data_IF_256476907398
#
_entry.id   IF_256476907398
#
_cell.length_a   1.000
_cell.length_b   1.000
_cell.length_c   1.000
_cell.angle_alpha   90.00
_cell.angle_beta   90.00
_cell.angle_gamma   90.00
#
_symmetry.space_group_name_H-M   'P 1'
#
loop_
_entity.id
_entity.type
_entity.pdbx_description
1 polymer ?
#
# COMPACT_ATOMS: atom_id res chain seq x y z
N UNK A 1 -17.88 4.89 16.88
CA UNK A 1 -17.09 4.18 16.56
C UNK A 1 -15.91 5.83 15.14
N UNK A 2 -14.97 5.33 15.30
CA UNK A 2 -14.09 6.87 14.83
C UNK A 2 -13.41 6.33 13.48
N UNK A 3 -13.21 6.78 12.75
CA UNK A 3 -12.29 6.77 11.08
C UNK A 3 -11.11 5.42 11.36
N UNK A 4 -10.50 5.42 12.47
CA UNK A 4 -8.96 4.88 13.23
C UNK A 4 -9.28 3.70 13.45
N UNK A 5 -10.94 4.08 14.09
CA UNK A 5 -10.81 2.36 14.57
C UNK A 5 -11.13 1.68 13.72
N UNK A 6 -12.02 1.99 12.76
CA UNK A 6 -12.44 0.96 11.33
C UNK A 6 -11.17 -0.08 10.79
N UNK A 7 -10.01 1.77 10.87
CA UNK A 7 -8.62 0.66 10.28
C UNK A 7 -7.94 -0.18 10.77
N UNK A 8 -8.42 -0.07 12.62
CA UNK A 8 -7.96 -0.78 13.48
C UNK A 8 -8.55 -2.21 13.27
N UNK A 9 -9.40 -2.19 13.34
CA UNK A 9 -10.27 -3.64 13.05
C UNK A 9 -10.58 -4.37 11.34
N UNK A 10 -10.05 -4.01 10.85
CA UNK A 10 -9.34 -4.45 9.34
C UNK A 10 -8.62 -5.75 9.32
N UNK A 11 -8.91 -6.63 8.92
CA UNK A 11 -7.39 -7.53 8.77
C UNK A 11 -6.12 -6.88 8.13
N UNK A 12 -6.73 -6.22 7.08
CA UNK A 12 -5.46 -5.14 6.09
C UNK A 12 -5.92 -4.57 5.92
N UNK A 13 -5.19 -3.48 5.26
CA UNK A 13 -5.04 -2.42 4.08
C UNK A 13 -4.70 -2.36 3.04
N UNK A 14 -5.41 -1.82 1.78
CA UNK A 14 -4.79 -1.43 0.70
C UNK A 14 -5.14 0.18 0.46
N UNK A 15 -4.27 0.30 0.21
CA UNK A 15 -4.51 1.71 -0.49
C UNK A 15 -3.44 2.59 -1.52
N UNK A 16 -4.19 3.84 -1.55
CA UNK A 16 -3.10 4.57 -3.07
C UNK A 16 -2.02 5.01 -1.92
N UNK A 17 -0.94 6.12 -2.47
CA UNK A 17 -0.40 7.29 -1.75
C UNK A 17 -1.12 8.05 -0.93
N UNK A 18 -1.73 7.69 0.21
CA UNK A 18 -2.52 8.49 1.04
C UNK A 18 -2.54 8.35 2.68
N UNK A 19 -3.23 9.00 3.71
CA UNK A 19 -3.21 8.92 4.88
C UNK A 19 -3.51 7.38 5.99
N UNK A 20 -4.41 7.46 5.08
CA UNK A 20 -5.40 5.95 5.58
C UNK A 20 -3.97 4.71 5.23
N UNK A 21 -3.13 4.34 4.65
CA UNK A 21 -2.02 3.83 4.17
C UNK A 21 -0.93 3.66 5.54
N UNK A 22 -0.86 5.05 5.55
CA UNK A 22 0.49 5.38 6.50
C UNK A 22 -0.39 5.38 7.99
N UNK A 23 -1.59 5.68 8.41
CA UNK A 23 -2.51 5.14 9.66
C UNK A 23 -2.05 3.35 9.72
N UNK A 24 -2.59 2.74 9.03
CA UNK A 24 -2.46 1.23 9.36
C UNK A 24 -1.08 0.58 9.11
N UNK A 25 -0.13 1.37 8.49
CA UNK A 25 1.26 0.94 7.93
C UNK A 25 1.84 1.32 9.81
N UNK A 26 1.45 2.38 10.35
CA UNK A 26 2.05 2.92 12.12
C UNK A 26 1.81 2.21 12.58
N UNK A 27 0.20 1.61 12.87
CA UNK A 27 -0.08 0.54 13.70
C UNK A 27 0.33 -0.94 13.25
N UNK A 28 0.96 -0.84 12.70
CA UNK A 28 1.76 -2.66 12.18
C UNK A 28 0.82 -3.25 11.60
N UNK A 29 -0.39 -3.07 10.92
CA UNK A 29 -1.18 -3.60 10.26
C UNK A 29 -0.71 -4.00 9.36
N UNK A 30 -0.90 -5.27 8.43
CA UNK A 30 -0.62 -5.88 7.49
C UNK A 30 -1.54 -4.34 6.31
N UNK A 31 -0.23 -3.68 5.58
CA UNK A 31 -0.72 -3.08 4.08
C UNK A 31 0.06 -2.90 2.99
N UNK A 32 -0.71 -2.22 1.77
CA UNK A 32 -0.10 -2.61 0.68
C UNK A 32 -0.32 -1.12 -0.03
N UNK A 33 0.68 -0.40 0.04
CA UNK A 33 0.75 0.82 -0.73
C UNK A 33 0.82 1.12 -2.09
N UNK A 34 -0.15 1.31 -2.98
CA UNK A 34 0.40 1.27 -4.91
C UNK A 34 0.40 2.67 -5.16
N UNK A 35 1.65 3.23 -5.70
CA UNK A 35 1.85 4.32 -6.32
C UNK A 35 2.07 4.55 -7.60
N UNK A 36 1.97 5.42 -8.25
CA UNK A 36 2.61 5.71 -9.59
C UNK A 36 3.78 5.80 -9.39
N UNK A 37 5.10 5.29 -10.27
CA UNK A 37 6.37 5.93 -10.49
C UNK A 37 6.26 7.31 -10.92
N UNK A 38 6.10 8.75 -10.22
CA UNK A 38 6.68 10.08 -10.61
C UNK A 38 7.23 10.79 -9.41
N UNK A 39 7.63 11.47 -10.07
CA UNK A 39 8.74 12.03 -9.10
C UNK A 39 7.64 13.14 -7.92
N UNK A 40 7.93 12.99 -6.98
CA UNK A 40 7.53 13.81 -5.54
C UNK A 40 5.97 12.87 -5.39
N UNK A 41 5.37 12.10 -5.94
CA UNK A 41 4.41 10.81 -5.23
C UNK A 41 4.53 9.30 -5.53
N UNK A 42 6.23 9.28 -5.58
CA UNK A 42 6.65 7.56 -5.83
C UNK A 42 6.81 6.77 -4.49
N UNK A 43 6.96 5.67 -4.48
CA UNK A 43 7.08 4.98 -3.23
C UNK A 43 8.43 5.31 -2.80
N UNK A 44 9.34 5.68 -3.00
CA UNK A 44 10.57 6.30 -2.39
C UNK A 44 10.16 7.53 -1.28
N UNK A 45 9.50 8.27 -1.50
CA UNK A 45 9.38 9.32 -0.78
C UNK A 45 8.05 8.72 0.00
N UNK A 46 6.86 8.71 -0.49
CA UNK A 46 5.60 8.04 0.58
C UNK A 46 5.47 6.69 0.44
N UNK A 47 6.54 5.70 0.60
CA UNK A 47 6.47 4.59 0.44
C UNK A 47 5.63 4.31 2.53
N UNK A 48 4.88 3.30 2.65
CA UNK A 48 4.57 2.85 3.83
C UNK A 48 5.66 2.11 4.38
N UNK A 49 6.26 2.78 6.01
CA UNK A 49 6.73 1.74 6.36
C UNK A 49 7.21 1.02 7.02
N UNK A 50 5.95 1.05 7.89
CA UNK A 50 5.32 -0.23 9.45
C UNK A 50 6.07 -1.74 8.97
N UNK A 51 6.21 -2.69 9.90
CA UNK A 51 6.96 -4.08 10.00
C UNK A 51 5.93 -4.81 8.93
N UNK A 52 4.61 -4.52 8.88
CA UNK A 52 3.98 -5.49 7.35
C UNK A 52 3.69 -4.76 6.44
N UNK A 53 4.38 -3.54 5.96
CA UNK A 53 4.02 -3.09 4.71
C UNK A 53 4.92 -3.64 3.37
N UNK A 54 4.15 -3.28 2.77
CA UNK A 54 4.78 -3.53 0.98
C UNK A 54 4.22 -2.29 0.24
N UNK A 55 5.24 -1.35 -0.68
CA UNK A 55 5.06 -0.54 -1.52
C UNK A 55 4.91 -1.29 -3.35
N UNK A 56 3.59 -0.95 -3.56
CA UNK A 56 3.61 -1.43 -5.24
C UNK A 56 3.57 0.05 -5.98
N UNK A 57 4.52 -0.29 -7.13
CA UNK A 57 5.19 0.94 -8.24
C UNK A 57 5.72 0.02 -9.38
N UNK A 58 5.43 0.68 -10.66
CA UNK A 58 6.21 0.19 -11.59
C UNK A 58 7.54 1.01 -11.25
N UNK A 59 8.38 0.13 -11.67
CA UNK A 59 10.16 0.33 -12.20
C UNK A 59 10.34 1.69 -13.04
N UNK A 60 9.80 1.71 -14.35
CA UNK A 60 10.09 2.89 -14.94
C UNK A 60 9.28 3.72 -15.20
N UNK A 61 10.25 4.85 -14.85
CA UNK A 61 8.82 6.26 -14.70
C UNK A 61 8.51 6.38 -15.57
N UNK A 62 6.66 6.75 -14.33
CA UNK A 62 5.79 7.49 -15.70
C UNK A 62 5.80 8.39 -16.56
N UNK A 63 5.93 8.06 -18.29
CA UNK A 63 5.85 9.14 -19.23
C UNK A 63 4.87 9.43 -19.62
N UNK A 64 3.79 8.65 -19.04
CA UNK A 64 2.25 9.23 -19.45
C UNK A 64 1.54 10.15 -18.95
N UNK A 65 0.91 10.93 -19.77
CA UNK A 65 -0.15 11.61 -18.96
C UNK A 65 -0.87 10.74 -17.91
N UNK A 66 -0.34 11.27 -16.13
CA UNK A 66 -1.14 10.50 -15.26
C UNK A 66 -1.75 11.13 -14.52
N UNK A 67 -3.19 11.53 -13.99
CA UNK A 67 -3.79 12.27 -12.81
C UNK A 67 -3.95 11.32 -12.04
N UNK A 68 -5.26 12.08 -10.74
CA UNK A 68 -5.70 11.20 -10.08
C UNK A 68 -6.95 10.46 -10.10
N UNK A 69 -7.57 10.70 -11.28
CA UNK A 69 -8.47 9.44 -11.90
C UNK A 69 -8.40 8.50 -13.01
N UNK A 70 -7.16 8.85 -13.76
CA UNK A 70 -6.60 7.74 -14.41
C UNK A 70 -4.62 7.60 -14.80
N UNK A 71 -4.52 6.74 -15.43
CA UNK A 71 -2.80 6.20 -14.82
C UNK A 71 -2.54 5.63 -15.25
N UNK A 72 -2.09 5.43 -16.82
CA UNK A 72 -1.42 3.77 -17.21
C UNK A 72 -0.51 2.91 -16.41
N UNK A 73 0.28 3.79 -15.88
CA UNK A 73 1.32 3.32 -14.71
C UNK A 73 0.69 2.32 -13.23
N UNK A 74 -0.30 3.15 -13.20
CA UNK A 74 -1.43 2.67 -11.84
C UNK A 74 -1.98 1.32 -12.32
N UNK A 75 -2.60 1.60 -13.73
CA UNK A 75 -3.54 0.28 -14.69
C UNK A 75 -2.50 -0.94 -14.42
N UNK A 76 -1.37 -0.60 -14.69
CA UNK A 76 -0.17 -1.88 -14.82
C UNK A 76 -0.35 -2.88 -13.80
N UNK A 77 -0.54 -2.32 -12.77
CA UNK A 77 -0.61 -3.14 -11.40
C UNK A 77 -1.77 -3.82 -11.10
N UNK A 78 -1.07 -4.81 -11.78
CA UNK A 78 -2.32 -5.65 -11.99
C UNK A 78 -3.25 -6.30 -10.57
N UNK A 79 -4.85 -6.75 -10.28
CA UNK A 79 -5.70 -7.03 -8.79
C UNK A 79 -4.38 -8.28 -8.10
N UNK A 80 -3.98 -9.27 -9.00
CA UNK A 80 -3.75 -10.42 -8.68
C UNK A 80 -2.35 -10.17 -7.81
N UNK A 81 -1.78 -9.52 -8.67
CA UNK A 81 -0.21 -8.52 -7.19
C UNK A 81 -0.73 -8.25 -6.34
N UNK A 82 -1.36 -7.13 -6.22
CA UNK A 82 -1.64 -6.42 -5.07
C UNK A 82 -2.56 -7.68 -3.81
N UNK A 83 -3.60 -8.61 -4.11
CA UNK A 83 -3.75 -9.57 -3.51
C UNK A 83 -2.68 -10.30 -3.30
N UNK A 84 -1.22 -11.12 -3.74
CA UNK A 84 -0.21 -11.60 -3.65
C UNK A 84 0.63 -10.68 -2.48
N UNK A 85 0.83 -9.64 -2.72
CA UNK A 85 1.48 -8.88 -1.83
C UNK A 85 0.96 -8.83 -0.50
N UNK A 86 -0.62 -8.61 -0.65
CA UNK A 86 -1.39 -8.74 0.80
C UNK A 86 -1.39 -9.49 1.40
N UNK A 87 -1.45 -11.01 0.98
CA UNK A 87 -1.22 -12.53 1.41
C UNK A 87 -0.27 -12.69 2.14
N UNK A 88 1.20 -12.05 1.56
CA UNK A 88 2.14 -11.83 2.01
C UNK A 88 2.50 -11.40 3.36
N UNK A 89 2.16 -10.33 3.81
CA UNK A 89 2.02 -9.37 4.80
C UNK A 89 0.83 -9.78 5.90
N UNK A 90 0.20 -10.22 5.10
CA UNK A 90 -1.09 -10.90 6.35
C UNK A 90 -0.28 -12.48 7.28
N UNK A 91 0.12 -13.23 6.59
CA UNK A 91 1.09 -13.99 6.91
C UNK A 91 2.23 -13.99 7.60
N UNK A 92 2.74 -12.82 7.36
CA UNK A 92 4.03 -12.09 8.03
C UNK A 92 3.74 -12.15 9.79
N UNK A 93 2.25 -10.70 9.56
CA UNK A 93 1.96 -10.59 10.78
C UNK A 93 1.19 -11.44 11.47
N UNK A 94 1.03 -12.50 11.21
CA UNK A 94 0.20 -13.94 11.78
C UNK A 94 1.67 -14.41 12.60
N UNK A 95 2.40 -14.49 12.09
CA UNK A 95 3.62 -15.11 12.39
C UNK A 95 4.59 -14.46 13.92
N UNK A 96 4.22 -12.92 13.36
CA UNK A 96 5.04 -11.62 14.41
C UNK A 96 3.81 -12.29 15.97
N UNK A 97 2.83 -12.65 15.88
CA UNK A 97 2.08 -12.72 17.24
C UNK A 97 2.02 -13.70 17.32
N UNK A 98 2.57 -15.11 17.32
CA UNK A 98 2.26 -16.37 17.73
C UNK A 98 3.73 -16.53 18.90
N UNK A 99 4.49 -15.32 19.20
CA UNK A 99 5.87 -15.12 19.68
C UNK A 99 5.78 -14.15 21.00
#
# INVERSE_FOLDING_TARGET
SGYMQRIADSAALVASSTGPLHVASAMGKPSVGIYAPKPRIDKHRWGAIGPHSCNLQQEATCQTACSNRDCLCMRAIQPAVVWQALQAQLTAASLSRST
#
